data_IF_058446845933
#
_entry.id   IF_058446845933
#
_cell.length_a   1.000
_cell.length_b   1.000
_cell.length_c   1.000
_cell.angle_alpha   90.00
_cell.angle_beta   90.00
_cell.angle_gamma   90.00
#
_symmetry.space_group_name_H-M   'P 1'
#
loop_
_entity.id
_entity.type
_entity.pdbx_description
1 polymer ?
#
# COMPACT_ATOMS: atom_id res chain seq x y z
N UNK A 1 -67.01 43.35 -18.65
CA UNK A 1 -65.67 43.23 -18.95
C UNK A 1 -65.24 42.81 -20.12
N UNK A 2 -65.34 43.24 -21.60
CA UNK A 2 -64.82 42.86 -22.72
C UNK A 2 -65.17 41.36 -23.77
N UNK A 3 -65.85 42.04 -24.52
CA UNK A 3 -65.63 42.29 -26.24
C UNK A 3 -64.83 41.26 -26.46
N UNK A 4 -64.61 40.12 -27.67
CA UNK A 4 -65.31 39.93 -29.01
C UNK A 4 -64.63 39.10 -29.38
N UNK A 5 -65.37 38.20 -30.77
CA UNK A 5 -65.00 38.21 -31.99
C UNK A 5 -63.61 36.81 -32.39
N UNK A 6 -64.29 35.55 -32.65
CA UNK A 6 -64.01 35.14 -33.86
C UNK A 6 -62.07 34.91 -34.66
N UNK A 7 -62.06 33.49 -34.64
CA UNK A 7 -61.50 33.50 -36.45
C UNK A 7 -60.66 31.87 -36.49
N UNK A 8 -61.29 31.22 -37.22
CA UNK A 8 -60.42 30.06 -37.57
C UNK A 8 -59.69 30.29 -38.65
N UNK A 9 -58.57 29.79 -38.95
CA UNK A 9 -57.95 29.71 -40.32
C UNK A 9 -56.83 28.70 -39.79
N UNK A 10 -55.91 27.77 -40.87
CA UNK A 10 -55.07 26.80 -41.17
C UNK A 10 -53.74 26.89 -41.03
N UNK A 11 -53.09 25.89 -40.95
CA UNK A 11 -52.04 25.22 -41.20
C UNK A 11 -50.52 26.05 -41.40
N UNK A 12 -49.95 25.34 -41.29
CA UNK A 12 -48.38 25.33 -41.53
C UNK A 12 -47.62 23.96 -41.58
N UNK A 13 -47.36 23.14 -42.30
CA UNK A 13 -46.17 21.90 -42.19
C UNK A 13 -45.04 22.64 -41.84
N UNK A 14 -44.11 22.48 -40.79
CA UNK A 14 -42.34 21.87 -41.30
C UNK A 14 -42.50 20.72 -40.48
N UNK A 15 -41.93 19.78 -41.65
CA UNK A 15 -41.22 18.47 -41.08
C UNK A 15 -39.50 18.97 -40.46
N UNK A 16 -39.15 18.81 -39.73
CA UNK A 16 -37.92 18.43 -38.86
C UNK A 16 -37.72 17.16 -38.45
N UNK A 17 -36.64 16.62 -39.36
CA UNK A 17 -36.79 14.95 -38.93
C UNK A 17 -36.32 15.30 -37.08
N UNK A 18 -37.19 14.20 -36.59
CA UNK A 18 -36.32 13.97 -35.21
C UNK A 18 -35.11 13.38 -35.71
N UNK A 19 -33.95 13.67 -35.91
CA UNK A 19 -32.46 12.95 -35.17
C UNK A 19 -33.05 12.22 -34.28
N UNK A 20 -33.02 10.85 -34.22
CA UNK A 20 -32.61 10.17 -32.82
C UNK A 20 -31.29 10.50 -32.56
N UNK A 21 -30.90 11.72 -31.75
CA UNK A 21 -29.96 11.64 -30.68
C UNK A 21 -30.48 10.35 -29.32
N UNK A 22 -29.75 9.45 -30.46
CA UNK A 22 -29.32 8.38 -29.05
C UNK A 22 -28.52 8.74 -28.05
N UNK A 23 -28.15 9.23 -27.56
CA UNK A 23 -26.95 9.56 -26.38
C UNK A 23 -26.66 8.18 -26.23
N UNK A 24 -25.73 7.58 -26.58
CA UNK A 24 -25.40 6.47 -26.03
C UNK A 24 -24.88 7.15 -24.83
N UNK A 25 -25.65 6.28 -23.69
CA UNK A 25 -24.29 6.61 -22.59
C UNK A 25 -23.31 5.64 -22.85
N UNK A 26 -22.14 6.54 -23.12
CA UNK A 26 -21.36 5.70 -22.89
C UNK A 26 -20.97 5.56 -21.26
N UNK A 27 -21.26 4.23 -21.08
CA UNK A 27 -21.37 3.81 -19.46
C UNK A 27 -19.84 3.51 -19.62
N UNK A 28 -18.92 4.87 -18.70
CA UNK A 28 -17.56 5.14 -18.23
C UNK A 28 -17.74 4.29 -17.34
N UNK A 29 -16.25 3.16 -18.37
CA UNK A 29 -15.68 2.06 -17.53
C UNK A 29 -15.11 2.95 -16.62
N UNK A 30 -15.00 1.89 -14.97
CA UNK A 30 -14.16 1.54 -14.22
C UNK A 30 -12.84 1.56 -13.92
N UNK A 31 -12.17 2.09 -14.43
CA UNK A 31 -11.11 2.14 -15.11
C UNK A 31 -10.01 1.00 -13.70
N UNK A 32 -10.87 1.11 -12.91
CA UNK A 32 -10.01 0.44 -11.10
C UNK A 32 -10.43 -1.29 -11.26
N UNK A 33 -11.63 -1.48 -12.17
CA UNK A 33 -11.53 -2.63 -12.33
C UNK A 33 -10.74 -3.50 -13.43
N UNK A 34 -10.46 -2.87 -14.62
CA UNK A 34 -9.13 -3.06 -15.25
C UNK A 34 -7.44 -3.73 -14.68
N UNK A 35 -7.46 -4.80 -14.63
CA UNK A 35 -6.26 -5.75 -14.20
C UNK A 35 -5.22 -5.99 -15.08
N UNK A 36 -5.33 -5.30 -16.50
CA UNK A 36 -4.57 -5.41 -17.34
C UNK A 36 -4.25 -4.39 -17.97
N UNK A 37 -3.00 -4.36 -17.81
CA UNK A 37 -2.14 -2.90 -18.45
C UNK A 37 -2.54 -2.41 -19.69
N UNK A 38 -2.24 -3.46 -20.38
CA UNK A 38 -2.71 -2.83 -21.87
C UNK A 38 -3.65 -2.34 -22.40
N UNK A 39 -5.08 -2.74 -21.76
CA UNK A 39 -6.45 -2.66 -21.56
C UNK A 39 -6.53 -1.25 -20.84
N UNK A 40 -5.76 -1.49 -19.56
CA UNK A 40 -5.63 -0.13 -18.54
C UNK A 40 -5.41 1.42 -19.90
N UNK A 41 -3.93 1.06 -19.97
CA UNK A 41 -3.63 2.37 -21.06
C UNK A 41 -4.49 2.84 -22.32
N UNK A 42 -5.53 1.99 -22.66
CA UNK A 42 -6.35 2.60 -24.09
C UNK A 42 -7.40 3.25 -22.90
N UNK A 43 -7.69 3.22 -21.52
CA UNK A 43 -8.54 4.15 -21.17
C UNK A 43 -8.24 5.43 -20.41
N UNK A 44 -7.16 5.14 -20.17
CA UNK A 44 -5.81 6.64 -19.50
C UNK A 44 -6.13 7.88 -20.61
N UNK A 45 -6.34 7.68 -21.99
CA UNK A 45 -6.21 8.71 -22.77
C UNK A 45 -7.61 9.61 -22.98
N UNK A 46 -9.15 9.26 -22.17
CA UNK A 46 -10.21 9.93 -22.30
C UNK A 46 -10.23 10.68 -20.93
N UNK A 47 -9.57 10.80 -20.05
CA UNK A 47 -9.23 11.29 -18.37
C UNK A 47 -8.87 12.42 -18.71
N UNK A 48 -10.08 13.45 -18.42
CA UNK A 48 -9.27 15.01 -18.44
C UNK A 48 -9.44 15.76 -16.79
N UNK A 49 -9.25 15.04 -15.83
CA UNK A 49 -10.11 15.44 -14.70
C UNK A 49 -8.83 15.19 -13.92
N UNK A 50 -7.60 16.04 -12.85
CA UNK A 50 -6.90 15.99 -13.06
C UNK A 50 -6.17 14.59 -11.59
N UNK A 51 -7.24 15.17 -10.52
CA UNK A 51 -7.25 13.96 -9.67
C UNK A 51 -7.94 12.31 -10.27
N UNK A 52 -8.68 12.59 -10.95
CA UNK A 52 -9.21 11.26 -11.31
C UNK A 52 -7.57 10.44 -12.48
N UNK A 53 -6.44 11.60 -13.25
CA UNK A 53 -5.57 11.21 -13.49
C UNK A 53 -4.74 10.29 -13.03
N UNK A 54 -4.74 11.09 -11.27
CA UNK A 54 -3.67 10.56 -10.53
C UNK A 54 -4.05 9.43 -9.84
N UNK A 55 -5.68 9.11 -9.84
CA UNK A 55 -5.92 7.68 -9.59
C UNK A 55 -5.81 6.53 -10.79
N UNK A 56 -5.76 6.95 -11.85
CA UNK A 56 -5.50 6.45 -12.80
C UNK A 56 -4.14 5.74 -12.86
N UNK A 57 -3.00 6.64 -12.47
CA UNK A 57 -1.60 6.03 -12.64
C UNK A 57 -1.61 5.58 -11.89
N UNK A 58 -2.44 5.73 -10.25
CA UNK A 58 -1.92 5.06 -8.93
C UNK A 58 -2.47 3.17 -9.21
N UNK A 59 -3.24 3.49 -9.70
CA UNK A 59 -3.70 2.09 -10.32
C UNK A 59 -3.12 1.29 -11.52
N UNK A 60 -2.66 2.13 -12.24
CA UNK A 60 -1.56 1.53 -13.35
C UNK A 60 -0.29 1.11 -12.97
N UNK A 61 0.20 1.77 -11.82
CA UNK A 61 1.29 1.33 -11.40
C UNK A 61 0.75 0.10 -10.38
N UNK A 62 -0.52 -0.07 -9.43
CA UNK A 62 -0.98 -1.05 -9.00
C UNK A 62 -0.72 -2.32 -9.92
N UNK A 63 -1.33 -2.23 -10.91
CA UNK A 63 -1.18 -3.34 -12.17
C UNK A 63 -0.03 -3.53 -12.58
N UNK A 64 0.59 -2.91 -12.78
CA UNK A 64 2.04 -3.30 -13.40
C UNK A 64 2.79 -3.97 -12.27
N UNK A 65 2.46 -3.79 -11.06
CA UNK A 65 3.13 -4.31 -9.73
C UNK A 65 2.32 -6.20 -9.97
N UNK A 66 1.07 -5.73 -9.55
CA UNK A 66 0.30 -7.22 -9.82
C UNK A 66 0.94 -7.91 -11.36
N UNK A 67 1.23 -7.60 -12.42
CA UNK A 67 1.68 -8.37 -13.32
C UNK A 67 3.15 -8.65 -13.50
N UNK A 68 4.15 -8.54 -12.22
CA UNK A 68 5.06 -8.29 -11.98
C UNK A 68 5.28 -9.74 -11.53
N UNK A 69 4.59 -10.05 -10.11
CA UNK A 69 4.00 -10.88 -9.18
C UNK A 69 3.76 -12.25 -9.74
N UNK A 70 2.61 -12.15 -11.08
CA UNK A 70 1.61 -13.05 -11.82
C UNK A 70 2.84 -13.32 -12.74
N UNK A 71 3.88 -12.68 -13.96
CA UNK A 71 4.45 -13.77 -14.51
C UNK A 71 5.54 -13.90 -13.88
N UNK A 72 6.09 -13.86 -13.22
CA UNK A 72 7.64 -14.17 -12.31
C UNK A 72 8.39 -14.52 -13.19
N UNK A 73 9.20 -13.69 -14.19
CA UNK A 73 9.75 -14.18 -15.22
C UNK A 73 11.12 -14.92 -14.52
N UNK A 74 11.72 -13.85 -13.41
CA UNK A 74 12.73 -14.78 -12.51
C UNK A 74 12.54 -16.00 -11.70
N UNK A 75 11.38 -16.75 -11.38
CA UNK A 75 10.71 -17.25 -10.45
C UNK A 75 10.80 -16.59 -9.23
N UNK A 76 11.68 -15.40 -8.84
CA UNK A 76 11.60 -14.54 -7.43
C UNK A 76 10.23 -15.16 -6.40
N UNK A 77 9.40 -14.83 -7.22
CA UNK A 77 8.15 -15.08 -6.24
C UNK A 77 6.86 -16.23 -6.77
N UNK A 78 7.70 -17.25 -6.81
CA UNK A 78 7.34 -18.39 -7.18
C UNK A 78 6.06 -19.13 -6.11
N UNK A 79 6.71 -18.61 -4.73
CA UNK A 79 5.65 -18.88 -3.34
C UNK A 79 4.60 -18.16 -3.13
N UNK A 80 4.44 -17.15 -4.45
CA UNK A 80 2.81 -16.54 -4.39
C UNK A 80 1.80 -17.33 -5.55
N UNK A 81 2.56 -18.27 -5.77
CA UNK A 81 1.37 -19.23 -6.89
C UNK A 81 0.51 -19.99 -5.94
N UNK A 82 0.93 -20.59 -4.65
CA UNK A 82 0.50 -20.85 -4.10
C UNK A 82 -0.98 -20.17 -3.56
N UNK A 83 -1.18 -19.04 -3.57
CA UNK A 83 -1.97 -18.31 -3.06
C UNK A 83 -3.34 -17.80 -4.49
N UNK A 84 -4.65 -17.80 -3.79
CA UNK A 84 -5.57 -17.11 -4.81
C UNK A 84 -5.16 -15.98 -5.19
N UNK A 85 -5.26 -15.60 -6.44
CA UNK A 85 -5.51 -14.28 -6.80
C UNK A 85 -5.82 -12.76 -6.31
N UNK A 86 -6.94 -13.27 -5.54
CA UNK A 86 -7.38 -12.01 -4.78
C UNK A 86 -6.81 -11.77 -3.20
N UNK A 87 -5.95 -13.11 -2.63
CA UNK A 87 -4.52 -12.76 -1.88
C UNK A 87 -3.66 -11.82 -2.27
N UNK A 88 -2.86 -11.94 -3.66
CA UNK A 88 -2.02 -11.62 -4.12
C UNK A 88 -2.39 -9.92 -4.44
N UNK A 89 -3.35 -9.83 -5.09
CA UNK A 89 -3.84 -8.10 -4.94
C UNK A 89 -3.83 -7.62 -4.04
N UNK A 90 -4.73 -8.04 -2.57
CA UNK A 90 -4.50 -7.57 -1.55
C UNK A 90 -3.09 -7.27 -0.75
N UNK A 91 -1.79 -8.21 -1.30
CA UNK A 91 -0.98 -7.88 -1.05
C UNK A 91 0.20 -6.94 -1.55
N UNK A 92 -0.13 -6.83 -2.79
CA UNK A 92 0.14 -5.96 -3.55
C UNK A 92 -0.50 -4.25 -3.29
N UNK A 93 -1.78 -4.38 -3.32
CA UNK A 93 -2.17 -3.03 -2.44
C UNK A 93 -1.04 -2.59 -1.18
N UNK A 94 -0.53 -3.59 -0.61
CA UNK A 94 -0.20 -2.90 0.62
C UNK A 94 1.54 -2.66 0.40
N UNK A 95 1.96 -3.61 -0.76
CA UNK A 95 3.24 -3.34 -1.09
C UNK A 95 3.23 -1.72 -2.05
N UNK A 96 1.92 -1.22 -2.93
CA UNK A 96 1.59 -0.04 -3.33
C UNK A 96 0.81 0.77 -2.01
N UNK A 97 2.11 1.09 -1.07
CA UNK A 97 1.42 1.75 -0.18
C UNK A 97 0.56 3.07 0.04
N UNK A 98 0.90 3.80 -1.35
CA UNK A 98 -0.09 4.94 -1.70
C UNK A 98 -1.60 4.32 -3.09
N UNK A 99 -1.79 3.13 -3.13
CA UNK A 99 -3.12 2.64 -3.70
C UNK A 99 -4.04 3.06 -3.06
N UNK A 100 -4.11 3.31 -1.75
CA UNK A 100 -5.43 3.65 -0.83
C UNK A 100 -5.51 5.25 -0.59
N UNK A 101 -4.82 6.28 -1.06
CA UNK A 101 -3.87 7.33 -0.65
C UNK A 101 -5.07 8.11 -1.46
N UNK A 102 -5.89 9.47 -1.11
CA UNK A 102 -6.70 9.63 -1.52
C UNK A 102 -6.36 11.42 -1.44
N UNK A 103 -6.19 11.98 -2.71
CA UNK A 103 -5.51 13.59 -3.04
C UNK A 103 -6.34 14.29 -3.10
N UNK A 104 -6.58 15.84 -3.00
CA UNK A 104 -7.50 16.40 -2.90
C UNK A 104 -6.96 17.73 -4.21
N UNK A 105 -7.70 18.65 -4.71
CA UNK A 105 -7.20 19.67 -5.30
C UNK A 105 -5.48 20.33 -4.85
N UNK A 106 -5.95 20.43 -3.39
CA UNK A 106 -4.60 21.43 -2.65
C UNK A 106 -3.43 20.34 -3.08
N UNK A 107 -3.66 19.19 -2.67
CA UNK A 107 -2.39 18.33 -3.34
C UNK A 107 -1.64 18.21 -4.38
N UNK A 108 -2.64 18.63 -5.39
CA UNK A 108 -1.99 18.56 -6.84
C UNK A 108 -1.17 20.19 -6.72
N UNK A 109 -1.33 20.95 -6.04
CA UNK A 109 -0.69 21.98 -6.59
C UNK A 109 0.66 22.61 -5.17
N UNK A 110 0.40 22.00 -4.38
CA UNK A 110 1.40 21.72 -3.23
C UNK A 110 3.00 21.24 -3.56
N UNK A 111 3.94 22.65 -3.23
CA UNK A 111 5.13 22.44 -3.55
C UNK A 111 6.01 21.39 -2.27
N UNK A 112 6.05 20.39 -2.46
CA UNK A 112 6.75 19.39 -1.38
C UNK A 112 8.11 20.14 -1.29
N UNK A 113 8.85 20.01 -0.25
CA UNK A 113 10.09 20.28 0.07
C UNK A 113 11.01 19.12 -0.40
N UNK A 114 11.96 20.41 -0.87
CA UNK A 114 12.72 18.62 -2.02
C UNK A 114 12.49 18.47 -3.46
N UNK A 115 11.23 18.93 -4.15
CA UNK A 115 10.68 18.92 -5.25
C UNK A 115 10.32 19.66 -5.92
N UNK A 116 11.33 19.88 -7.03
CA UNK A 116 11.40 20.83 -8.18
C UNK A 116 9.89 21.02 -8.80
N UNK A 117 8.61 19.94 -8.98
CA UNK A 117 7.54 19.96 -9.99
C UNK A 117 6.54 19.45 -8.43
N UNK A 118 5.20 20.43 -8.86
CA UNK A 118 4.39 20.10 -8.47
C UNK A 118 3.31 18.40 -8.69
N UNK A 119 3.00 18.25 -8.11
CA UNK A 119 1.79 16.81 -8.48
C UNK A 119 1.37 16.70 -9.85
N UNK A 120 0.64 17.92 -9.93
CA UNK A 120 0.07 18.24 -11.15
C UNK A 120 1.30 18.54 -12.64
N UNK A 121 2.45 19.12 -12.67
CA UNK A 121 2.98 19.10 -13.49
C UNK A 121 3.79 17.58 -13.71
N UNK A 122 4.19 16.49 -12.56
CA UNK A 122 4.41 15.11 -13.02
C UNK A 122 3.20 14.35 -13.45
N UNK A 123 1.98 14.59 -12.97
CA UNK A 123 0.64 14.09 -13.90
C UNK A 123 0.67 14.33 -15.28
N UNK A 124 1.07 16.15 -15.72
CA UNK A 124 0.63 16.29 -17.03
C UNK A 124 2.20 16.10 -17.61
N UNK A 125 3.19 15.46 -17.02
CA UNK A 125 4.66 14.88 -17.80
C UNK A 125 4.24 13.76 -18.07
N UNK A 126 3.15 12.57 -16.99
CA UNK A 126 3.03 11.24 -17.79
C UNK A 126 2.10 11.32 -18.63
N UNK A 127 0.86 12.51 -19.05
CA UNK A 127 0.16 12.11 -20.19
C UNK A 127 0.55 12.44 -21.36
N UNK A 128 1.89 13.51 -21.17
CA UNK A 128 2.41 13.96 -22.02
C UNK A 128 3.64 12.55 -23.05
N UNK A 129 4.03 11.73 -22.27
CA UNK A 129 4.86 10.58 -22.42
C UNK A 129 3.79 9.64 -22.66
N UNK A 130 2.90 9.07 -22.01
CA UNK A 130 1.53 8.21 -22.48
C UNK A 130 1.46 8.49 -23.97
N UNK A 131 0.91 9.33 -24.45
CA UNK A 131 0.37 10.02 -25.65
C UNK A 131 1.32 10.01 -26.55
N UNK A 132 2.87 9.85 -26.42
CA UNK A 132 3.59 9.32 -27.43
C UNK A 132 4.12 8.43 -27.60
N UNK A 133 3.53 7.32 -26.82
CA UNK A 133 3.78 6.45 -26.37
C UNK A 133 5.86 6.18 -25.84
N UNK A 134 5.63 7.12 -25.10
CA UNK A 134 7.68 7.11 -24.90
C UNK A 134 8.20 6.22 -24.07
N UNK A 135 9.52 5.53 -23.91
CA UNK A 135 9.92 4.90 -22.91
C UNK A 135 10.49 5.15 -21.90
N UNK A 136 10.24 6.53 -21.64
CA UNK A 136 10.56 7.05 -20.28
C UNK A 136 9.19 7.11 -19.43
N UNK A 137 8.06 6.83 -19.81
CA UNK A 137 6.94 6.06 -19.12
C UNK A 137 6.99 5.59 -18.10
N UNK A 138 7.02 4.35 -18.01
CA UNK A 138 7.37 3.30 -17.03
C UNK A 138 8.57 3.96 -15.59
N UNK A 139 9.69 4.69 -16.23
CA UNK A 139 10.32 5.45 -15.59
C UNK A 139 9.91 6.27 -14.79
N UNK A 140 9.52 7.25 -15.07
CA UNK A 140 8.28 8.36 -14.94
C UNK A 140 7.11 8.25 -13.64
N UNK A 141 6.22 6.86 -14.15
CA UNK A 141 5.51 6.51 -13.13
C UNK A 141 5.68 5.77 -12.26
N UNK A 142 6.93 5.02 -11.75
CA UNK A 142 7.73 4.55 -10.76
C UNK A 142 8.38 5.95 -10.07
N UNK A 143 9.00 6.79 -10.44
CA UNK A 143 9.62 7.96 -9.66
C UNK A 143 8.17 8.81 -8.91
N UNK A 144 6.78 8.69 -9.62
CA UNK A 144 5.58 9.02 -9.18
C UNK A 144 5.42 8.44 -7.73
N UNK A 145 5.13 7.52 -7.81
CA UNK A 145 5.04 6.24 -6.46
C UNK A 145 6.23 6.29 -5.14
N UNK A 146 7.68 5.75 -6.12
CA UNK A 146 8.42 5.10 -5.44
C UNK A 146 9.51 6.50 -4.73
N UNK A 147 9.45 7.54 -5.57
CA UNK A 147 10.60 8.31 -5.76
C UNK A 147 11.34 7.68 -6.82
N UNK A 148 12.52 8.83 -6.57
CA UNK A 148 14.02 9.20 -7.10
C UNK A 148 14.79 8.28 -6.54
N UNK A 149 14.72 7.82 -5.21
CA UNK A 149 16.09 6.76 -4.54
C UNK A 149 15.81 5.61 -5.11
N UNK A 150 16.73 4.86 -5.04
CA UNK A 150 16.77 3.23 -5.60
C UNK A 150 16.11 2.93 -4.21
N UNK A 151 15.18 1.91 -4.39
CA UNK A 151 14.43 1.76 -3.13
C UNK A 151 13.02 1.29 -3.92
N UNK A 152 12.49 0.46 -3.26
CA UNK A 152 11.15 0.17 -3.29
C UNK A 152 10.47 -1.03 -1.92
N UNK A 153 9.65 -1.22 -2.37
CA UNK A 153 8.63 -2.25 -1.54
C UNK A 153 7.96 -3.65 -1.93
N UNK A 154 8.27 -4.53 -1.98
CA UNK A 154 8.47 -6.04 -2.17
C UNK A 154 8.07 -7.08 -0.80
N UNK A 155 6.82 -7.81 -1.90
CA UNK A 155 7.29 -9.31 -0.95
C UNK A 155 7.99 -9.74 -0.94
N UNK A 156 8.86 -10.23 0.48
CA UNK A 156 10.20 -10.77 0.30
C UNK A 156 9.91 -12.86 0.64
N UNK A 157 9.11 -13.18 1.36
CA UNK A 157 9.23 -13.97 1.45
C UNK A 157 7.38 -14.52 2.11
N UNK A 158 7.01 -15.90 2.05
CA UNK A 158 5.48 -16.23 2.65
C UNK A 158 5.89 -17.22 3.61
N UNK A 159 5.82 -17.67 4.89
CA UNK A 159 6.65 -18.73 5.66
C UNK A 159 5.29 -19.15 6.65
N UNK A 160 5.22 -19.86 6.96
CA UNK A 160 3.88 -20.44 7.97
C UNK A 160 2.76 -19.41 7.84
N UNK A 161 2.14 -19.23 6.78
CA UNK A 161 1.24 -17.74 6.32
C UNK A 161 1.15 -15.91 6.84
N UNK A 162 2.78 -15.97 7.01
CA UNK A 162 3.32 -15.06 7.32
C UNK A 162 3.72 -13.98 6.33
N UNK A 163 3.30 -13.20 5.34
CA UNK A 163 4.30 -12.57 4.58
C UNK A 163 5.00 -11.53 4.98
N UNK A 164 6.35 -11.50 4.60
CA UNK A 164 6.84 -10.35 5.06
C UNK A 164 7.50 -9.46 3.93
N UNK A 165 6.98 -8.45 4.46
CA UNK A 165 6.51 -6.76 2.80
C UNK A 165 8.23 -6.08 3.63
N UNK A 166 9.00 -6.24 2.51
CA UNK A 166 10.83 -5.66 2.64
C UNK A 166 10.71 -3.92 1.95
N UNK A 167 11.09 -3.04 2.88
CA UNK A 167 10.77 -1.68 2.09
C UNK A 167 12.35 -1.30 2.08
N UNK A 168 13.23 -0.63 1.30
CA UNK A 168 14.50 -0.24 1.81
C UNK A 168 14.60 1.02 0.38
N UNK A 169 15.12 2.25 0.76
CA UNK A 169 15.21 3.35 0.11
C UNK A 169 16.45 3.97 -0.02
N UNK A 170 18.08 3.29 0.23
CA UNK A 170 19.01 2.94 0.00
C UNK A 170 20.20 3.77 0.95
N UNK A 171 19.54 3.28 2.27
CA UNK A 171 20.27 3.45 3.68
C UNK A 171 19.63 2.01 4.45
N UNK A 172 20.93 1.66 4.71
CA UNK A 172 20.18 0.53 6.01
C UNK A 172 19.73 0.91 7.18
N UNK A 173 19.81 2.24 7.45
CA UNK A 173 19.00 2.57 8.36
C UNK A 173 17.20 2.93 7.98
N UNK A 174 16.73 2.72 6.57
CA UNK A 174 15.73 3.06 5.78
C UNK A 174 14.84 1.51 5.65
N UNK A 175 15.54 0.34 5.74
CA UNK A 175 15.32 -0.97 5.69
C UNK A 175 13.84 -1.09 6.98
N UNK A 176 12.71 -1.14 6.42
CA UNK A 176 11.50 -1.55 6.96
C UNK A 176 10.90 -3.29 6.82
N UNK A 177 10.98 -3.68 7.69
CA UNK A 177 9.80 -4.92 7.55
C UNK A 177 8.53 -4.91 8.00
N UNK A 178 7.48 -5.13 7.51
CA UNK A 178 6.41 -5.55 7.90
C UNK A 178 5.52 -6.95 7.22
N UNK A 179 5.02 -7.51 8.79
CA UNK A 179 4.15 -8.92 8.97
C UNK A 179 3.16 -8.75 8.80
N UNK A 180 2.44 -9.37 7.81
CA UNK A 180 1.01 -9.68 7.37
C UNK A 180 0.67 -11.04 7.03
N UNK A 181 -0.23 -11.30 8.25
CA UNK A 181 -1.06 -12.82 8.40
C UNK A 181 -2.03 -13.62 7.42
N UNK A 182 -1.85 -14.13 6.86
CA UNK A 182 -2.53 -14.84 5.46
C UNK A 182 -3.55 -16.31 6.27
N UNK A 183 -4.73 -15.94 6.85
CA UNK A 183 -5.49 -16.92 7.02
C UNK A 183 -6.83 -16.78 6.63
N UNK A 184 -7.36 -17.90 5.97
CA UNK A 184 -9.01 -17.88 5.10
C UNK A 184 -8.89 -16.77 4.27
N UNK A 185 -7.63 -16.83 3.51
CA UNK A 185 -7.84 -15.36 2.55
C UNK A 185 -8.11 -14.00 2.79
N UNK A 186 -7.73 -14.13 4.07
CA UNK A 186 -7.58 -12.49 4.76
C UNK A 186 -6.24 -11.93 4.98
N UNK A 187 -5.99 -10.71 5.05
CA UNK A 187 -4.92 -10.35 5.12
C UNK A 187 -4.95 -9.69 6.50
N UNK A 188 -4.18 -9.68 7.44
CA UNK A 188 -4.10 -9.43 9.08
C UNK A 188 -2.93 -8.36 9.35
N UNK A 189 -2.13 -7.08 9.44
CA UNK A 189 -1.56 -6.13 9.98
C UNK A 189 -0.90 -7.12 11.32
N UNK A 190 0.28 -7.64 11.28
CA UNK A 190 0.20 -8.29 12.81
C UNK A 190 1.67 -6.87 13.23
N UNK A 191 1.93 -5.62 12.82
CA UNK A 191 2.37 -4.64 13.53
C UNK A 191 4.24 -5.04 13.42
N UNK A 192 4.22 -4.52 15.11
CA UNK A 192 6.14 -4.78 15.21
C UNK A 192 5.25 -6.24 16.99
N UNK A 193 3.84 -6.73 16.88
CA UNK A 193 3.62 -7.51 17.84
C UNK A 193 3.58 -6.64 19.21
N UNK A 194 4.66 -6.11 19.85
CA UNK A 194 4.37 -5.77 20.85
C UNK A 194 3.50 -4.53 21.24
N UNK A 195 3.28 -3.85 20.04
CA UNK A 195 2.20 -2.52 19.64
C UNK A 195 0.60 -3.19 19.38
N UNK A 196 0.59 -4.37 19.24
CA UNK A 196 -0.52 -4.84 19.67
C UNK A 196 -1.14 -5.52 21.07
N UNK A 197 0.27 -6.12 21.86
CA UNK A 197 -0.38 -6.05 23.08
C UNK A 197 -1.25 -5.00 23.66
N UNK A 198 -2.92 -5.22 24.84
CA UNK A 198 -2.99 -4.63 25.49
C UNK A 198 -2.10 -3.66 25.57
N UNK A 199 -2.45 -2.05 26.27
CA UNK A 199 -1.67 -1.18 27.34
C UNK A 199 -1.42 -2.06 28.44
N UNK A 200 -2.23 -2.89 29.43
CA UNK A 200 -1.82 -3.81 30.62
C UNK A 200 -0.57 -4.55 29.99
N UNK A 201 -0.87 -5.42 29.38
CA UNK A 201 -0.19 -6.47 29.23
C UNK A 201 1.27 -5.91 28.66
N UNK A 202 1.12 -4.70 27.60
CA UNK A 202 2.57 -4.08 27.58
C UNK A 202 3.17 -3.36 28.54
N UNK A 203 2.92 -2.81 29.79
CA UNK A 203 3.35 -2.53 30.83
C UNK A 203 3.79 -3.82 32.05
N UNK A 204 2.92 -5.00 31.75
CA UNK A 204 3.82 -6.39 32.43
C UNK A 204 4.52 -6.70 31.63
N UNK A 205 4.85 -6.78 30.61
CA UNK A 205 6.09 -6.95 30.04
C UNK A 205 7.78 -6.49 29.92
N UNK A 206 6.82 -4.99 29.90
CA UNK A 206 8.43 -3.73 30.56
C UNK A 206 8.43 -3.99 31.82
N UNK A 207 7.74 -4.52 32.98
CA UNK A 207 8.01 -4.99 34.45
C UNK A 207 8.92 -6.31 34.01
N UNK A 208 8.48 -7.14 33.51
CA UNK A 208 9.34 -8.74 33.40
C UNK A 208 10.61 -8.22 32.81
N UNK A 209 10.48 -7.33 31.58
CA UNK A 209 12.15 -7.25 31.01
C UNK A 209 12.63 -6.40 32.24
N UNK A 210 12.23 -5.43 32.69
CA UNK A 210 13.13 -4.68 34.04
C UNK A 210 13.49 -5.22 35.40
N UNK A 211 12.84 -6.66 35.63
CA UNK A 211 13.00 -7.28 36.45
C UNK A 211 14.69 -8.55 36.08
N UNK A 212 14.85 -8.41 34.41
CA UNK A 212 16.03 -9.18 33.78
C UNK A 212 16.90 -8.45 33.67
N UNK A 213 17.07 -7.34 33.03
CA UNK A 213 18.03 -6.32 32.75
C UNK A 213 17.33 -4.78 33.34
N UNK A 214 17.87 -4.63 34.70
CA UNK A 214 17.91 -2.84 35.41
C UNK A 214 18.11 -2.43 34.45
N UNK A 215 19.11 -1.62 33.88
CA UNK A 215 19.02 -0.61 32.71
C UNK A 215 18.55 -0.48 31.61
N UNK A 216 17.48 -1.45 31.70
CA UNK A 216 16.30 -1.00 30.28
C UNK A 216 15.93 0.10 30.29
N UNK A 217 15.95 0.32 28.88
CA UNK A 217 15.61 2.30 28.52
C UNK A 217 13.71 1.73 27.69
N UNK A 218 14.12 1.50 26.39
CA UNK A 218 13.20 1.00 25.30
C UNK A 218 13.47 0.00 24.80
N UNK A 219 12.60 -0.15 23.70
CA UNK A 219 12.29 -1.26 22.88
C UNK A 219 13.30 -0.34 21.64
N UNK A 220 14.64 -1.22 20.75
CA UNK A 220 15.11 -0.59 19.74
C UNK A 220 13.80 -0.43 18.57
N UNK A 221 14.17 0.20 18.26
CA UNK A 221 13.12 0.51 16.66
C UNK A 221 13.82 0.15 15.44
N UNK A 222 15.29 -0.35 15.47
CA UNK A 222 16.18 -0.51 14.58
C UNK A 222 16.36 -1.79 14.08
N UNK A 223 16.48 -2.22 15.00
CA UNK A 223 15.85 -4.04 14.78
C UNK A 223 14.97 -4.90 14.16
N UNK A 224 14.04 -4.24 14.02
CA UNK A 224 12.74 -4.71 13.77
C UNK A 224 12.14 -5.78 14.50
N UNK A 225 11.29 -6.17 14.07
CA UNK A 225 10.52 -7.11 15.21
C UNK A 225 10.61 -8.97 14.56
N UNK A 226 10.45 -9.97 14.84
CA UNK A 226 10.60 -10.96 14.12
C UNK A 226 9.28 -12.12 14.58
N UNK A 227 8.81 -12.54 13.61
CA UNK A 227 7.44 -13.37 13.98
C UNK A 227 7.77 -15.10 13.78
N UNK A 228 7.32 -15.74 14.63
CA UNK A 228 7.37 -17.67 14.39
C UNK A 228 6.04 -17.91 14.62
N UNK A 229 5.08 -18.68 13.82
CA UNK A 229 4.07 -18.84 14.24
C UNK A 229 4.45 -20.27 14.14
N UNK A 230 3.74 -20.93 15.42
CA UNK A 230 4.63 -22.46 16.23
C UNK A 230 2.94 -23.21 15.29
N UNK A 231 3.75 -24.41 15.06
CA UNK A 231 2.36 -25.46 14.96
C UNK A 231 1.02 -25.71 16.01
N UNK A 232 0.67 -25.51 16.82
CA UNK A 232 -0.20 -24.69 18.23
C UNK A 232 -1.30 -23.52 17.25
N UNK A 233 -0.64 -23.20 16.33
CA UNK A 233 -1.16 -21.99 16.05
C UNK A 233 -1.48 -20.69 17.14
N UNK A 234 0.13 -20.60 18.06
CA UNK A 234 0.81 -18.94 18.61
C UNK A 234 1.88 -18.77 18.06
N UNK A 235 1.87 -17.54 18.31
CA UNK A 235 3.07 -16.74 17.52
C UNK A 235 3.81 -16.57 18.78
N UNK A 236 5.42 -17.03 18.39
CA UNK A 236 6.15 -15.93 18.97
C UNK A 236 7.15 -15.19 18.71
N UNK A 237 6.84 -13.63 18.98
CA UNK A 237 7.53 -12.34 18.97
C UNK A 237 8.89 -12.44 19.28
N UNK A 238 9.94 -11.70 18.13
CA UNK A 238 11.17 -11.05 18.59
C UNK A 238 11.51 -10.01 18.37
N UNK A 239 12.11 -9.31 19.33
CA UNK A 239 12.10 -7.72 19.37
C UNK A 239 13.46 -7.33 20.15
N UNK A 240 14.43 -6.78 19.89
CA UNK A 240 15.67 -6.26 21.29
C UNK A 240 14.90 -4.99 21.89
N UNK A 241 15.99 -4.81 22.58
CA UNK A 241 16.03 -3.48 23.71
C UNK A 241 17.52 -3.22 23.70
N UNK A 242 17.08 -2.06 24.43
CA UNK A 242 18.26 -1.09 24.49
C UNK A 242 18.42 -0.84 26.11
N UNK A 243 19.61 -1.17 26.32
CA UNK A 243 20.14 -0.84 28.12
C UNK A 243 20.94 0.34 27.98
N UNK A 244 21.06 1.29 29.18
CA UNK A 244 21.22 2.92 29.41
C UNK A 244 22.99 3.26 28.93
N UNK A 245 23.55 2.10 28.45
CA UNK A 245 24.97 2.48 27.42
C UNK A 245 25.10 2.22 26.20
N UNK A 246 24.07 1.88 25.54
CA UNK A 246 24.28 1.45 24.30
C UNK A 246 23.52 2.55 23.09
N UNK A 247 24.26 2.57 22.12
CA UNK A 247 23.48 3.37 21.16
C UNK A 247 22.44 2.92 20.10
N UNK A 248 21.27 4.12 20.04
CA UNK A 248 19.70 3.24 19.11
C UNK A 248 20.55 2.32 17.87
N UNK A 249 21.72 3.24 17.35
CA UNK A 249 22.60 2.38 15.98
C UNK A 249 22.95 0.92 15.99
N UNK A 250 23.06 0.84 17.29
CA UNK A 250 23.44 -0.92 17.71
C UNK A 250 22.21 -1.94 17.12
N UNK A 251 21.00 -1.28 17.09
CA UNK A 251 19.84 -2.14 17.06
C UNK A 251 19.66 -2.84 18.33
N UNK A 252 20.14 -2.64 19.21
CA UNK A 252 19.85 -3.35 20.70
C UNK A 252 20.74 -4.04 21.25
N UNK A 253 20.82 -4.32 22.96
CA UNK A 253 21.51 -4.60 23.92
C UNK A 253 21.01 -6.41 23.68
N UNK A 254 20.20 -6.23 24.29
CA UNK A 254 19.06 -7.21 24.21
C UNK A 254 18.07 -7.88 23.41
N UNK A 255 18.11 -9.09 23.20
CA UNK A 255 16.92 -9.86 22.32
C UNK A 255 15.41 -10.40 23.49
N UNK A 256 14.45 -9.63 23.22
CA UNK A 256 13.28 -10.22 24.06
C UNK A 256 12.17 -11.23 23.02
N UNK A 257 12.12 -12.21 23.76
CA UNK A 257 11.01 -12.88 22.89
C UNK A 257 9.90 -13.58 23.67
N UNK A 258 8.80 -13.69 23.18
CA UNK A 258 7.56 -14.16 24.04
C UNK A 258 6.33 -14.56 22.98
N UNK A 259 5.89 -15.81 24.15
CA UNK A 259 4.84 -16.92 23.20
C UNK A 259 3.37 -15.74 23.99
N UNK A 260 2.66 -15.53 22.29
CA UNK A 260 1.45 -14.96 22.37
C UNK A 260 0.04 -15.67 21.55
N UNK A 261 -1.09 -15.64 21.61
CA UNK A 261 -2.23 -16.69 20.79
C UNK A 261 -3.10 -15.65 20.06
N UNK A 262 -2.91 -14.29 20.36
CA UNK A 262 -3.79 -13.83 19.86
C UNK A 262 -3.40 -12.07 19.46
N UNK A 263 -2.02 -12.01 19.81
CA UNK A 263 -1.09 -10.75 19.90
C UNK A 263 -1.69 -9.34 20.95
N UNK A 264 -2.51 -9.99 21.73
CA UNK A 264 -3.33 -8.88 22.74
C UNK A 264 -2.56 -9.04 23.95
N UNK A 265 -2.22 -10.19 24.21
CA UNK A 265 -2.01 -10.81 25.73
C UNK A 265 -0.48 -11.61 25.10
N UNK A 266 0.05 -11.95 26.13
CA UNK A 266 1.17 -12.81 26.30
C UNK A 266 1.42 -13.96 27.26
N UNK A 267 1.58 -15.08 27.58
CA UNK A 267 2.40 -15.75 28.01
C UNK A 267 3.60 -15.41 29.34
N UNK A 268 3.29 -15.07 30.34
CA UNK A 268 4.20 -14.10 31.00
C UNK A 268 5.38 -15.31 31.15
N UNK A 269 5.36 -16.55 31.54
CA UNK A 269 6.20 -17.69 31.47
C UNK A 269 7.27 -17.86 30.13
N UNK A 270 7.01 -17.56 29.44
CA UNK A 270 7.11 -17.69 27.95
C UNK A 270 8.41 -16.59 27.73
N UNK A 271 8.02 -15.06 28.51
CA UNK A 271 9.50 -13.89 28.22
C UNK A 271 10.53 -14.59 28.57
N UNK A 272 11.47 -14.69 27.35
CA UNK A 272 12.66 -14.71 27.24
C UNK A 272 13.51 -13.92 26.86
N UNK A 273 14.65 -13.40 27.89
CA UNK A 273 15.44 -11.91 27.62
C UNK A 273 17.33 -11.94 27.40
N UNK A 274 18.22 -11.93 26.58
CA UNK A 274 19.01 -12.67 26.22
C UNK A 274 20.10 -11.38 25.48
N UNK A 275 21.00 -11.45 26.36
CA UNK A 275 22.22 -10.60 25.92
C UNK A 275 22.60 -11.11 24.61
N UNK A 276 22.89 -9.72 23.33
CA UNK A 276 22.83 -10.07 22.36
C UNK A 276 24.88 -10.19 22.42
N UNK A 277 25.48 -11.70 22.12
CA UNK A 277 26.83 -11.78 22.14
C UNK A 277 27.20 -11.06 20.54
N UNK A 278 27.92 -9.95 20.44
CA UNK A 278 28.53 -9.61 19.28
C UNK A 278 30.01 -10.08 19.14
#
# INVERSE_FOLDING_TARGET
MKKIILISVLAFFVSCKNENHTTQIETKVDFTEILNSEELLKTGKSISDPIEKYNFYQHLFFVNQLETFEKNEDQQFDFLKKYPKTVIQDLTKIVVSDYTKKITEKDLDKKVEYEDLTLRQKISTLDSLLVKNDEQFENKLYELFVGTLMGGTTIETIENNIATIYSDFGSAASIKRKYILIEDNKLTDLGNGYDKLSKIEFENLEKIIKTKVKNYMWISGRSGTEFIRKPNGNFIIKFNILADEDSEASGGSYNVSYETKDLKTFLPSSVKVEKINN
#
